data_IF_023986782566
#
_entry.id   IF_023986782566
#
_cell.length_a   1.000
_cell.length_b   1.000
_cell.length_c   1.000
_cell.angle_alpha   90.00
_cell.angle_beta   90.00
_cell.angle_gamma   90.00
#
_symmetry.space_group_name_H-M   'P 1'
#
loop_
_entity.id
_entity.type
_entity.pdbx_description
1 polymer ?
#
# COMPACT_ATOMS: atom_id res chain seq x y z
N UNK A 1 -3.03 2.88 -6.45
CA UNK A 1 -2.98 3.85 -7.15
C UNK A 1 -2.10 4.81 -6.31
N UNK A 2 -0.71 5.29 -7.64
CA UNK A 2 0.41 6.09 -6.61
C UNK A 2 0.20 7.06 -6.41
N UNK A 3 -1.32 7.97 -7.01
CA UNK A 3 -1.81 9.10 -6.52
C UNK A 3 -2.34 9.21 -4.97
N UNK A 4 -2.64 8.57 -4.86
CA UNK A 4 -3.36 8.20 -3.31
C UNK A 4 -2.76 8.26 -2.25
N UNK A 5 -1.21 7.88 -3.01
CA UNK A 5 0.03 7.48 -1.32
C UNK A 5 0.24 8.58 -1.18
N UNK A 6 -0.36 9.11 -0.06
CA UNK A 6 -0.10 10.20 1.24
C UNK A 6 1.25 10.87 1.21
N UNK A 7 1.80 12.19 1.03
CA UNK A 7 3.04 12.70 0.61
C UNK A 7 3.20 12.91 1.96
N UNK A 8 4.28 13.42 2.69
CA UNK A 8 4.35 14.70 3.57
C UNK A 8 4.54 15.96 2.32
N UNK A 9 4.31 17.15 3.08
CA UNK A 9 4.67 18.52 2.52
C UNK A 9 6.41 18.32 2.01
N UNK A 10 6.32 18.90 0.87
CA UNK A 10 7.90 19.21 0.44
C UNK A 10 8.66 18.00 -0.06
N UNK A 11 7.74 16.67 -0.29
CA UNK A 11 8.32 15.31 -0.66
C UNK A 11 8.27 15.43 -1.78
N UNK A 12 7.28 15.47 -3.07
CA UNK A 12 7.36 16.18 -4.36
C UNK A 12 8.49 16.95 -4.64
N UNK A 13 8.88 17.93 -3.95
CA UNK A 13 9.68 19.44 -4.46
C UNK A 13 10.97 18.46 -4.12
N UNK A 14 11.20 18.33 -3.08
CA UNK A 14 12.75 17.29 -2.95
C UNK A 14 12.92 16.59 -3.63
N UNK A 15 12.21 15.72 -4.38
CA UNK A 15 12.32 14.69 -5.57
C UNK A 15 12.50 15.31 -7.01
N UNK A 16 12.10 16.11 -6.97
CA UNK A 16 11.77 17.54 -8.30
C UNK A 16 13.43 18.10 -8.31
N UNK A 17 13.88 18.36 -7.44
CA UNK A 17 15.14 18.61 -7.51
C UNK A 17 16.39 17.69 -7.13
N UNK A 18 16.21 16.20 -7.24
CA UNK A 18 17.31 15.34 -7.23
C UNK A 18 17.87 15.26 -5.31
N UNK A 19 16.93 15.71 -4.74
CA UNK A 19 16.91 15.28 -3.45
C UNK A 19 16.87 13.65 -2.40
N UNK A 20 17.60 13.03 -2.44
CA UNK A 20 17.34 11.58 -2.14
C UNK A 20 17.93 11.22 -0.72
N UNK A 21 17.21 10.00 -0.02
CA UNK A 21 17.73 9.84 1.18
C UNK A 21 19.21 8.97 0.42
N UNK A 22 20.39 9.03 1.16
CA UNK A 22 21.58 8.15 1.44
C UNK A 22 20.99 6.52 0.74
N UNK A 23 19.90 6.19 1.96
CA UNK A 23 19.56 4.84 1.73
C UNK A 23 18.49 4.82 0.86
N UNK A 24 18.05 5.36 -0.52
CA UNK A 24 17.29 5.07 -1.21
C UNK A 24 17.56 4.07 -2.20
N UNK A 25 19.26 3.87 -3.11
CA UNK A 25 19.37 3.03 -3.63
C UNK A 25 19.42 1.40 -3.66
N UNK A 26 19.06 1.08 -1.78
CA UNK A 26 19.00 0.01 -1.55
C UNK A 26 17.43 -0.63 -1.52
N UNK A 27 16.44 0.64 -1.24
CA UNK A 27 15.17 0.21 -1.41
C UNK A 27 14.82 -0.14 -2.78
N UNK A 28 15.68 0.78 -3.92
CA UNK A 28 14.86 0.60 -5.16
C UNK A 28 15.21 -0.59 -5.64
N UNK A 29 16.00 -1.38 -4.82
CA UNK A 29 16.07 -2.85 -5.48
C UNK A 29 14.94 -3.73 -5.40
N UNK A 30 13.86 -3.30 -4.78
CA UNK A 30 12.54 -4.11 -4.72
C UNK A 30 11.81 -3.24 -6.08
N UNK A 31 12.21 -2.48 -7.02
CA UNK A 31 11.35 -2.27 -8.05
C UNK A 31 11.11 -3.61 -9.13
N UNK A 32 11.50 -4.68 -9.21
CA UNK A 32 11.68 -5.98 -9.46
C UNK A 32 10.18 -6.72 -9.36
N UNK A 33 9.46 -6.21 -8.31
CA UNK A 33 8.48 -6.42 -7.69
C UNK A 33 7.27 -5.51 -8.87
N UNK A 34 7.49 -5.15 -9.73
CA UNK A 34 6.85 -3.75 -9.91
C UNK A 34 6.06 -4.28 -11.49
N UNK A 35 4.87 -4.30 -12.26
CA UNK A 35 5.06 -4.63 -13.00
C UNK A 35 4.88 -2.92 -14.08
N UNK A 36 5.69 -3.38 -15.50
CA UNK A 36 5.38 -2.28 -16.40
C UNK A 36 6.47 -1.09 -16.23
N UNK A 37 7.55 -1.49 -15.64
CA UNK A 37 8.58 -0.86 -14.78
C UNK A 37 8.81 0.72 -15.87
N UNK A 38 9.51 0.09 -16.96
CA UNK A 38 9.58 1.27 -18.06
C UNK A 38 8.85 2.30 -17.61
N UNK A 39 7.18 2.59 -17.73
CA UNK A 39 6.33 3.60 -17.98
C UNK A 39 6.17 4.01 -16.44
N UNK A 40 6.05 3.04 -15.05
CA UNK A 40 6.04 3.43 -13.97
C UNK A 40 7.15 4.43 -13.24
N UNK A 41 8.53 3.84 -13.64
CA UNK A 41 9.75 4.90 -13.45
C UNK A 41 9.31 6.29 -14.07
N UNK A 42 8.82 6.39 -14.82
CA UNK A 42 8.85 7.62 -15.64
C UNK A 42 7.58 8.74 -14.62
N UNK A 43 6.83 8.36 -13.83
CA UNK A 43 5.88 9.38 -13.05
C UNK A 43 7.23 9.58 -11.90
N UNK A 44 6.55 10.96 -11.56
CA UNK A 44 6.97 12.20 -10.65
C UNK A 44 7.09 11.51 -9.08
N UNK A 45 6.05 10.64 -8.70
CA UNK A 45 5.69 10.18 -7.08
C UNK A 45 6.49 8.87 -7.30
N UNK A 46 6.81 7.98 -8.51
CA UNK A 46 7.83 6.62 -8.16
C UNK A 46 8.93 6.87 -7.25
N UNK A 47 10.09 7.65 -7.13
CA UNK A 47 11.04 7.43 -6.56
C UNK A 47 10.60 7.48 -5.40
N UNK A 48 9.78 8.09 -4.81
CA UNK A 48 9.30 8.27 -2.70
C UNK A 48 8.70 6.73 -2.80
N UNK A 49 8.46 6.03 -3.45
CA UNK A 49 8.07 4.57 -2.90
C UNK A 49 8.95 4.12 -2.66
N UNK A 50 10.40 4.80 -2.53
CA UNK A 50 11.56 4.06 -2.28
C UNK A 50 12.20 4.70 -1.06
N UNK A 51 11.68 5.50 -0.96
CA UNK A 51 12.25 6.43 0.28
C UNK A 51 12.14 5.88 1.64
N UNK A 52 13.40 5.73 2.47
CA UNK A 52 13.46 5.04 3.46
C UNK A 52 12.88 5.91 4.73
N UNK A 53 11.60 5.36 5.13
CA UNK A 53 11.45 6.11 6.54
C UNK A 53 11.60 5.18 7.77
N UNK A 54 11.74 6.26 8.53
CA UNK A 54 11.89 5.69 10.17
C UNK A 54 10.49 5.76 10.67
N UNK A 55 10.13 6.33 10.46
CA UNK A 55 8.83 6.68 10.96
C UNK A 55 7.65 7.02 10.04
N UNK A 56 7.53 6.42 9.09
CA UNK A 56 6.29 6.25 8.20
C UNK A 56 4.70 6.14 8.16
N UNK A 57 4.44 6.47 7.25
CA UNK A 57 2.55 5.62 7.52
C UNK A 57 2.69 4.19 7.70
N UNK A 58 1.31 4.05 8.49
CA UNK A 58 1.48 2.25 7.98
C UNK A 58 0.45 1.96 7.07
N UNK A 59 1.03 0.60 6.00
CA UNK A 59 0.24 0.29 5.27
C UNK A 59 -0.44 -1.02 5.63
N UNK A 60 -1.65 -1.27 5.94
CA UNK A 60 -2.83 -2.01 6.35
C UNK A 60 -3.67 -2.96 5.59
N UNK A 61 -4.17 -3.70 5.31
CA UNK A 61 -5.01 -4.97 4.61
C UNK A 61 -5.96 -4.74 5.31
N UNK A 62 -7.22 -4.33 5.11
CA UNK A 62 -8.64 -4.58 5.75
C UNK A 62 -9.57 -5.51 4.50
N UNK A 63 -10.65 -6.34 5.16
CA UNK A 63 -11.34 -6.70 4.01
C UNK A 63 -11.85 -5.81 3.57
N UNK A 64 -12.22 -5.75 2.35
CA UNK A 64 -13.12 -5.18 1.51
C UNK A 64 -14.33 -4.41 1.82
N UNK A 65 -15.04 -4.99 2.34
CA UNK A 65 -16.17 -4.19 3.20
C UNK A 65 -15.79 -3.45 4.32
N UNK A 66 -14.94 -3.61 4.75
CA UNK A 66 -14.31 -2.65 6.07
C UNK A 66 -13.58 -1.24 5.68
N UNK A 67 -13.07 -1.47 4.53
CA UNK A 67 -12.36 -0.64 4.16
C UNK A 67 -12.70 1.14 4.54
N UNK A 68 -13.93 1.61 3.59
CA UNK A 68 -14.65 2.47 3.73
C UNK A 68 -14.61 3.18 5.21
N UNK A 69 -15.33 2.14 5.83
CA UNK A 69 -15.61 2.09 7.59
C UNK A 69 -14.46 2.55 8.29
N UNK A 70 -12.71 1.92 8.26
CA UNK A 70 -11.34 1.98 8.61
C UNK A 70 -11.30 3.07 7.95
N UNK A 71 -11.37 3.47 6.94
CA UNK A 71 -10.50 4.89 6.90
C UNK A 71 -11.56 6.43 7.42
N UNK A 72 -12.93 6.51 7.64
CA UNK A 72 -13.67 7.18 8.48
C UNK A 72 -13.29 7.11 9.41
N UNK A 73 -13.20 6.03 10.28
CA UNK A 73 -12.54 6.09 11.68
C UNK A 73 -11.28 6.38 12.07
N UNK A 74 -10.53 6.36 11.00
CA UNK A 74 -9.04 7.20 11.06
C UNK A 74 -8.79 8.33 10.97
N UNK A 75 -9.56 8.70 10.01
CA UNK A 75 -9.71 9.89 9.92
C UNK A 75 -10.31 11.07 10.88
N UNK A 76 -11.78 10.36 11.66
CA UNK A 76 -12.84 10.85 12.71
C UNK A 76 -11.49 10.86 13.99
N UNK A 77 -10.41 10.08 13.91
CA UNK A 77 -9.24 9.78 15.19
C UNK A 77 -7.83 10.53 14.57
N UNK A 78 -8.13 11.96 13.65
CA UNK A 78 -7.35 13.12 13.39
C UNK A 78 -6.22 12.09 12.30
N UNK A 79 -6.17 10.98 11.70
CA UNK A 79 -5.03 10.77 10.75
C UNK A 79 -6.13 11.40 9.28
N UNK A 80 -6.12 12.43 9.37
CA UNK A 80 -6.42 13.34 8.12
C UNK A 80 -6.44 12.50 6.95
N UNK A 81 -5.02 12.37 6.20
CA UNK A 81 -4.43 11.58 5.17
C UNK A 81 -4.40 10.20 5.34
N UNK A 82 -5.40 9.64 5.60
CA UNK A 82 -5.53 8.10 5.84
C UNK A 82 -6.54 7.91 4.50
N UNK A 83 -6.07 6.89 3.77
CA UNK A 83 -6.70 6.74 2.33
C UNK A 83 -6.73 5.18 1.59
N UNK A 84 -7.43 4.84 0.91
CA UNK A 84 -7.32 3.76 0.10
C UNK A 84 -6.28 3.83 -0.60
N UNK A 85 -5.19 3.01 -0.70
CA UNK A 85 -4.37 3.09 -2.20
C UNK A 85 -3.94 2.21 -2.89
N UNK A 86 -4.88 1.43 -2.50
CA UNK A 86 -4.91 -0.08 -3.69
C UNK A 86 -6.07 -1.33 -3.15
N UNK A 87 -5.70 -2.22 -3.62
CA UNK A 87 -6.49 -3.84 -3.52
C UNK A 87 -5.17 -5.08 -3.83
N UNK A 88 -5.34 -5.71 -2.68
CA UNK A 88 -4.79 -7.08 -2.63
C UNK A 88 -5.81 -7.85 -3.62
N UNK A 89 -5.21 -8.08 -4.79
CA UNK A 89 -5.68 -9.54 -5.76
C UNK A 89 -4.88 -11.01 -5.70
N UNK A 90 -5.76 -11.57 -6.17
CA UNK A 90 -5.09 -12.95 -6.21
C UNK A 90 -3.47 -12.88 -7.06
N UNK A 91 -2.76 -13.61 -6.79
CA UNK A 91 -1.42 -13.93 -6.97
C UNK A 91 -1.26 -14.45 -8.59
N UNK A 92 -0.69 -13.89 -9.25
CA UNK A 92 -0.52 -14.83 -10.71
C UNK A 92 0.74 -15.62 -10.53
N UNK A 93 1.48 -15.90 -9.42
CA UNK A 93 2.28 -16.89 -9.21
C UNK A 93 3.31 -15.79 -10.21
N UNK A 94 3.84 -14.53 -10.39
CA UNK A 94 4.80 -13.94 -10.89
C UNK A 94 6.08 -13.16 -10.01
N UNK A 95 7.10 -13.26 -10.54
CA UNK A 95 7.66 -12.49 -9.10
C UNK A 95 7.43 -10.94 -9.52
N UNK A 96 6.66 -9.95 -10.31
CA UNK A 96 6.43 -8.84 -10.48
C UNK A 96 5.09 -9.18 -10.09
N UNK A 97 5.13 -9.03 -8.57
CA UNK A 97 3.37 -8.80 -8.24
C UNK A 97 2.66 -7.58 -7.90
N UNK A 98 3.38 -6.26 -8.17
CA UNK A 98 2.50 -4.91 -7.82
C UNK A 98 2.76 -4.18 -9.51
N UNK A 99 1.16 -4.12 -9.24
CA UNK A 99 0.52 -3.05 -10.57
C UNK A 99 0.65 -2.07 -9.95
N UNK A 100 0.88 -0.41 -10.43
CA UNK A 100 0.76 0.52 -9.83
C UNK A 100 -0.27 1.26 -10.86
N UNK A 101 -1.61 1.90 -10.20
CA UNK A 101 -2.58 2.27 -11.45
C UNK A 101 -1.55 4.27 -11.45
N UNK A 102 -1.66 4.58 -12.53
CA UNK A 102 -1.12 6.00 -12.63
C UNK A 102 -2.11 7.04 -13.16
N UNK A 103 -3.32 6.20 -12.84
CA UNK A 103 -4.47 7.25 -13.74
C UNK A 103 -4.79 8.43 -12.85
N UNK A 104 -5.19 8.07 -11.52
CA UNK A 104 -5.89 9.12 -10.78
C UNK A 104 -6.96 8.53 -10.54
N UNK A 105 -7.59 7.71 -11.16
CA UNK A 105 -9.02 7.60 -11.09
C UNK A 105 -9.26 7.11 -9.44
N UNK A 106 -10.85 7.07 -9.60
CA UNK A 106 -11.38 6.50 -8.47
C UNK A 106 -11.51 5.17 -8.00
N UNK A 107 -10.48 4.39 -7.20
CA UNK A 107 -10.34 3.48 -7.37
C UNK A 107 -12.05 2.27 -6.83
N UNK A 108 -13.32 3.07 -6.80
CA UNK A 108 -14.39 2.58 -6.68
C UNK A 108 -14.82 1.80 -8.02
N UNK A 109 -14.16 2.72 -9.08
CA UNK A 109 -14.35 1.99 -10.63
C UNK A 109 -13.83 0.23 -10.80
N UNK A 110 -13.07 0.13 -9.85
CA UNK A 110 -12.08 -0.93 -9.82
C UNK A 110 -12.73 -2.02 -9.11
N UNK A 111 -13.89 -1.73 -7.70
CA UNK A 111 -14.47 -2.74 -7.33
C UNK A 111 -15.54 -3.32 -7.99
N UNK A 112 -16.47 -2.77 -9.01
CA UNK A 112 -17.59 -3.11 -9.57
C UNK A 112 -17.11 -4.64 -10.07
N UNK A 113 -15.80 -4.87 -11.06
CA UNK A 113 -15.48 -6.22 -11.70
C UNK A 113 -14.90 -7.19 -10.64
N UNK A 114 -14.80 -7.24 -9.89
CA UNK A 114 -14.31 -7.74 -8.42
C UNK A 114 -15.42 -8.95 -7.83
N UNK A 115 -16.10 -9.82 -7.83
CA UNK A 115 -16.88 -10.81 -7.84
C UNK A 115 -16.83 -10.61 -5.82
N UNK A 116 -17.61 -9.86 -5.26
CA UNK A 116 -17.06 -10.71 -3.79
C UNK A 116 -17.65 -11.44 -3.27
N UNK A 117 -18.04 -12.64 -3.88
CA UNK A 117 -18.69 -13.90 -3.48
C UNK A 117 -17.89 -14.89 -3.42
N UNK A 118 -16.74 -15.00 -4.09
CA UNK A 118 -15.74 -16.21 -3.41
C UNK A 118 -14.82 -15.70 -2.28
N UNK A 119 -14.42 -14.77 -1.96
CA UNK A 119 -12.96 -14.56 -1.21
C UNK A 119 -13.83 -15.03 0.32
N UNK A 120 -15.16 -14.70 1.14
CA UNK A 120 -15.97 -15.57 2.55
C UNK A 120 -15.71 -16.82 2.56
N UNK A 121 -15.55 -17.65 1.43
CA UNK A 121 -15.90 -18.47 1.43
C UNK A 121 -14.87 -20.02 2.03
N UNK A 122 -13.76 -19.31 2.31
CA UNK A 122 -12.26 -19.94 3.14
C UNK A 122 -11.95 -19.20 4.06
N UNK A 123 -12.61 -18.20 5.26
CA UNK A 123 -12.07 -18.32 6.13
C UNK A 123 -12.17 -19.64 7.28
N UNK A 124 -11.03 -19.83 7.87
CA UNK A 124 -11.47 -20.95 8.51
C UNK A 124 -11.71 -20.85 9.73
N UNK A 125 -12.90 -21.51 10.13
CA UNK A 125 -13.58 -21.52 11.03
C UNK A 125 -12.56 -21.61 12.36
N UNK A 126 -11.88 -20.31 12.66
CA UNK A 126 -10.86 -20.16 13.83
C UNK A 126 -11.40 -20.08 15.19
N UNK A 127 -11.23 -21.36 16.06
CA UNK A 127 -11.61 -21.45 17.07
C UNK A 127 -10.99 -20.17 17.83
N UNK A 128 -11.81 -19.27 18.77
CA UNK A 128 -12.10 -18.27 19.58
C UNK A 128 -11.53 -18.92 21.08
N UNK A 129 -9.99 -19.34 20.82
CA UNK A 129 -9.13 -19.41 21.76
C UNK A 129 -7.72 -18.43 21.89
N UNK A 130 -8.01 -17.69 22.85
CA UNK A 130 -7.58 -16.89 23.10
C UNK A 130 -5.49 -16.78 23.51
N UNK A 131 -4.51 -17.13 22.40
CA UNK A 131 -3.79 -17.65 22.94
C UNK A 131 -2.35 -16.24 22.76
N UNK A 132 -1.80 -15.74 24.00
CA UNK A 132 -1.57 -14.11 23.88
C UNK A 132 0.03 -15.03 23.67
N UNK A 133 0.58 -15.18 22.17
CA UNK A 133 2.05 -15.15 22.57
C UNK A 133 3.20 -14.13 23.25
N UNK A 134 3.75 -14.58 24.71
CA UNK A 134 4.71 -13.93 25.17
C UNK A 134 6.06 -13.44 24.17
N UNK A 135 5.67 -12.04 24.08
CA UNK A 135 7.22 -11.11 23.60
C UNK A 135 8.43 -11.61 24.25
N UNK A 136 8.93 -12.87 24.17
CA UNK A 136 10.27 -12.74 24.85
C UNK A 136 10.92 -13.72 23.71
N UNK A 137 11.87 -13.08 23.11
CA UNK A 137 12.50 -13.84 22.14
C UNK A 137 13.19 -13.28 20.93
N UNK A 138 13.04 -11.52 20.70
CA UNK A 138 14.07 -10.16 19.97
C UNK A 138 15.10 -9.98 20.69
N UNK A 139 16.28 -11.03 20.53
CA UNK A 139 17.55 -10.31 20.46
C UNK A 139 18.55 -10.82 19.72
#
# INVERSE_FOLDING_TARGET
>A
AIERVPLLDGARETVALGIFSSLQPQNVRLRRAIRELETVAMHPVYPLLFDPQTAGGLLAAVPLGEAEPCVAALRAADYAAADIIGFVTESSGASDSVTLDLTGAPLAGALAGSRPADYCAHAPEGDAAGETLPIQDLA
#
